data_IF_057575352152
#
_entry.id   IF_057575352152
#
_cell.length_a   1.000
_cell.length_b   1.000
_cell.length_c   1.000
_cell.angle_alpha   90.00
_cell.angle_beta   90.00
_cell.angle_gamma   90.00
#
_symmetry.space_group_name_H-M   'P 1'
#
loop_
_entity.id
_entity.type
_entity.pdbx_description
1 polymer ?
#
# COMPACT_ATOMS: atom_id res chain seq x y z
N UNK A 1 -11.85 21.00 -19.79
CA UNK A 1 -12.76 20.47 -20.70
C UNK A 1 -13.84 21.77 -20.47
N UNK A 2 -14.61 22.40 -21.10
CA UNK A 2 -15.28 23.13 -21.03
C UNK A 2 -16.64 22.42 -21.89
N UNK A 3 -17.88 22.73 -21.14
CA UNK A 3 -19.13 21.88 -21.05
C UNK A 3 -20.21 22.94 -20.21
N UNK A 4 -21.23 23.42 -20.76
CA UNK A 4 -22.54 23.62 -20.22
C UNK A 4 -22.25 25.20 -19.70
N UNK A 5 -21.22 25.98 -19.91
CA UNK A 5 -20.78 27.18 -19.56
C UNK A 5 -19.97 26.86 -17.92
N UNK A 6 -19.59 25.57 -18.03
CA UNK A 6 -18.60 25.77 -16.82
C UNK A 6 -17.09 25.48 -17.48
N UNK A 7 -16.22 25.46 -17.00
CA UNK A 7 -14.63 25.08 -17.15
C UNK A 7 -14.10 23.67 -16.02
N UNK A 8 -14.18 22.48 -16.62
CA UNK A 8 -13.69 21.00 -15.50
C UNK A 8 -12.64 21.16 -15.69
N UNK A 9 -11.69 20.53 -14.88
CA UNK A 9 -10.29 20.45 -15.12
C UNK A 9 -9.89 18.80 -13.87
N UNK A 10 -9.32 17.71 -14.36
CA UNK A 10 -9.03 16.86 -13.83
C UNK A 10 -8.12 16.86 -12.04
N UNK A 11 -8.94 16.24 -11.30
CA UNK A 11 -8.35 16.63 -9.73
C UNK A 11 -7.60 16.48 -9.76
N UNK A 12 -6.28 17.22 -8.99
CA UNK A 12 -5.26 16.73 -8.73
C UNK A 12 -5.38 15.90 -7.26
N UNK A 13 -6.14 15.77 -6.75
CA UNK A 13 -6.39 15.69 -5.31
C UNK A 13 -7.26 14.67 -4.80
N UNK A 14 -8.17 14.23 -3.92
CA UNK A 14 -9.48 13.72 -3.56
C UNK A 14 -10.17 14.76 -2.37
N UNK A 15 -9.28 15.34 -1.52
CA UNK A 15 -9.98 16.02 -0.85
C UNK A 15 -11.10 17.38 -0.96
N UNK A 16 -11.03 18.03 -1.90
CA UNK A 16 -12.20 18.60 -2.07
C UNK A 16 -13.26 18.00 -2.24
N UNK A 17 -13.22 16.47 -2.98
CA UNK A 17 -14.52 15.77 -2.82
C UNK A 17 -14.92 15.51 -1.85
N UNK A 18 -14.32 14.76 -0.99
CA UNK A 18 -14.31 14.23 0.45
C UNK A 18 -14.70 15.57 1.43
N UNK A 19 -14.47 16.34 1.31
CA UNK A 19 -15.06 17.48 2.02
C UNK A 19 -16.20 17.73 1.84
N UNK A 20 -16.53 17.91 0.43
CA UNK A 20 -18.52 17.98 -0.12
C UNK A 20 -19.03 17.01 0.34
N UNK A 21 -18.33 15.87 0.37
CA UNK A 21 -19.05 14.21 1.28
C UNK A 21 -19.44 14.43 2.61
N UNK A 22 -18.24 15.14 2.90
CA UNK A 22 -18.52 15.22 4.98
C UNK A 22 -20.11 16.49 4.90
N UNK A 23 -19.58 17.24 4.72
CA UNK A 23 -20.78 18.45 4.22
C UNK A 23 -22.11 18.18 3.32
N UNK A 24 -22.30 17.17 2.76
CA UNK A 24 -23.55 16.62 2.48
C UNK A 24 -24.60 16.31 3.48
N UNK A 25 -24.66 16.32 4.90
CA UNK A 25 -25.75 15.80 5.87
C UNK A 25 -24.58 16.76 7.16
N UNK A 26 -25.67 16.92 8.03
CA UNK A 26 -25.52 17.32 9.55
C UNK A 26 -24.85 15.77 10.12
N UNK A 27 -23.45 16.48 10.68
CA UNK A 27 -22.86 15.72 11.55
C UNK A 27 -22.93 15.74 13.59
N UNK A 28 -23.17 14.93 13.94
CA UNK A 28 -22.89 14.97 15.56
C UNK A 28 -21.66 14.82 15.79
N UNK A 29 -20.85 14.80 17.08
CA UNK A 29 -19.75 14.27 17.53
C UNK A 29 -20.08 12.89 17.84
N UNK A 30 -20.83 12.60 18.07
CA UNK A 30 -20.54 10.96 18.10
C UNK A 30 -20.68 10.25 16.78
N UNK A 31 -20.29 10.90 15.76
CA UNK A 31 -20.15 10.28 14.56
C UNK A 31 -18.62 10.48 14.24
N UNK A 32 -17.76 11.36 15.28
CA UNK A 32 -16.70 11.13 15.12
C UNK A 32 -15.61 10.43 15.84
N UNK A 33 -14.45 10.02 15.11
CA UNK A 33 -13.99 9.69 14.14
C UNK A 33 -14.94 9.10 12.77
N UNK A 34 -15.06 10.81 11.72
CA UNK A 34 -15.58 10.11 10.17
C UNK A 34 -14.21 9.44 9.05
N UNK A 35 -14.38 8.73 8.79
CA UNK A 35 -12.95 8.40 7.61
C UNK A 35 -13.45 7.92 6.32
N UNK A 36 -12.69 8.52 5.54
CA UNK A 36 -13.46 8.27 3.97
C UNK A 36 -12.46 7.96 3.53
N UNK A 37 -12.18 6.67 2.86
CA UNK A 37 -11.43 6.28 1.95
C UNK A 37 -11.72 5.94 0.39
N UNK A 38 -10.88 6.55 -0.20
CA UNK A 38 -10.73 6.10 -1.47
C UNK A 38 -9.80 5.90 -2.34
N UNK A 39 -9.66 4.60 -3.29
CA UNK A 39 -8.11 4.55 -4.08
C UNK A 39 -8.92 5.60 -5.19
N UNK A 40 -9.15 7.09 -5.21
CA UNK A 40 -8.95 8.13 -5.76
C UNK A 40 -7.85 8.30 -6.88
N UNK A 41 -8.00 7.86 -8.46
CA UNK A 41 -7.32 8.43 -9.47
C UNK A 41 -7.19 10.20 -9.40
N UNK A 42 -5.89 10.42 -9.49
CA UNK A 42 -6.30 11.85 -9.72
C UNK A 42 -5.04 11.94 -10.79
N UNK A 43 -4.71 13.32 -11.55
CA UNK A 43 -3.81 13.62 -12.59
C UNK A 43 -3.02 14.99 -12.18
N UNK A 44 -1.61 14.47 -12.50
CA UNK A 44 -0.52 16.15 -11.89
C UNK A 44 -0.03 16.32 -13.50
N UNK A 45 0.43 18.03 -13.30
CA UNK A 45 1.12 17.97 -15.03
C UNK A 45 2.24 18.01 -14.45
N UNK A 46 2.64 17.18 -14.10
CA UNK A 46 4.73 16.63 -14.20
C UNK A 46 4.71 17.50 -15.87
N UNK A 47 6.15 17.66 -15.47
CA UNK A 47 7.27 18.10 -16.62
C UNK A 47 7.59 17.23 -17.48
N UNK A 48 7.59 16.60 -18.23
CA UNK A 48 7.53 15.98 -19.50
C UNK A 48 9.45 15.11 -18.99
N UNK A 49 10.29 16.26 -18.54
CA UNK A 49 11.76 16.02 -18.16
C UNK A 49 12.00 15.08 -16.97
N UNK A 50 10.47 15.28 -16.22
CA UNK A 50 10.59 14.21 -14.41
C UNK A 50 10.03 13.33 -14.54
N UNK A 51 9.54 12.24 -15.63
CA UNK A 51 8.25 11.39 -15.73
C UNK A 51 10.04 10.09 -15.72
N UNK A 52 9.33 9.50 -14.96
CA UNK A 52 9.94 8.08 -15.09
C UNK A 52 9.45 7.15 -14.31
N UNK A 53 9.35 5.70 -15.27
CA UNK A 53 8.56 4.73 -15.28
C UNK A 53 7.70 4.45 -14.28
N UNK A 54 7.47 4.13 -13.29
CA UNK A 54 6.22 3.90 -12.10
C UNK A 54 7.11 5.32 -11.15
N UNK A 55 7.90 5.83 -10.95
CA UNK A 55 8.00 6.42 -9.57
C UNK A 55 7.65 7.88 -9.58
N UNK A 56 7.84 7.70 -11.04
CA UNK A 56 7.06 9.47 -11.14
C UNK A 56 6.08 9.67 -12.41
N UNK A 57 5.04 9.41 -12.06
CA UNK A 57 3.94 9.68 -13.40
C UNK A 57 2.77 10.86 -13.69
N UNK A 58 2.34 11.07 -14.67
CA UNK A 58 0.94 12.32 -14.51
C UNK A 58 -0.34 11.56 -13.92
N UNK A 59 -0.58 10.47 -13.89
CA UNK A 59 -2.08 9.72 -13.56
C UNK A 59 -1.71 8.81 -12.78
N UNK A 60 -2.11 9.19 -11.20
CA UNK A 60 -1.83 8.14 -10.44
C UNK A 60 -3.41 7.55 -9.22
N UNK A 61 -3.26 6.50 -8.85
CA UNK A 61 -4.21 6.22 -7.82
C UNK A 61 -3.56 6.01 -6.56
N UNK A 62 -4.36 6.84 -5.73
CA UNK A 62 -3.69 6.48 -4.37
C UNK A 62 -4.67 6.18 -3.35
N UNK A 63 -4.66 5.50 -2.34
CA UNK A 63 -4.87 4.92 -1.19
C UNK A 63 -4.90 6.07 0.22
N UNK A 64 -5.74 6.96 -0.64
CA UNK A 64 -6.13 8.44 0.03
C UNK A 64 -7.45 8.43 0.71
N UNK A 65 -7.52 8.99 2.32
CA UNK A 65 -8.28 9.09 3.26
C UNK A 65 -8.25 10.41 3.93
N UNK A 66 -9.39 10.94 4.20
CA UNK A 66 -9.85 12.00 5.06
C UNK A 66 -10.52 11.69 6.16
N UNK A 67 -10.04 12.13 7.34
CA UNK A 67 -10.59 11.65 8.73
C UNK A 67 -10.65 12.74 9.40
N UNK A 68 -11.90 12.49 9.70
CA UNK A 68 -12.98 14.38 10.41
C UNK A 68 -12.58 13.78 11.91
N UNK A 69 -12.50 14.53 12.39
CA UNK A 69 -12.32 13.84 13.85
C UNK A 69 -12.47 15.71 14.84
N UNK A 70 -12.61 15.25 16.35
CA UNK A 70 -12.72 16.58 16.75
C UNK A 70 -11.16 17.01 17.36
N UNK A 71 -11.17 17.99 18.33
CA UNK A 71 -9.37 18.03 18.48
C UNK A 71 -9.70 16.99 19.96
N UNK A 72 -10.11 16.89 20.73
CA UNK A 72 -9.61 15.91 21.58
C UNK A 72 -9.34 14.39 21.04
N UNK A 73 -9.60 14.03 19.38
CA UNK A 73 -9.56 12.77 19.23
C UNK A 73 -7.73 12.70 18.60
N UNK A 74 -8.08 14.12 18.29
CA UNK A 74 -6.12 14.16 16.75
C UNK A 74 -5.37 13.29 16.98
N UNK A 75 -4.73 13.46 18.25
CA UNK A 75 -3.52 13.08 18.49
C UNK A 75 -3.88 11.68 18.67
N UNK A 76 -5.09 10.74 19.36
CA UNK A 76 -4.99 9.28 19.10
C UNK A 76 -5.22 8.99 17.65
N UNK A 77 -5.92 9.71 17.09
CA UNK A 77 -5.83 8.91 15.76
C UNK A 77 -4.55 9.25 14.82
N UNK A 78 -3.66 10.02 15.43
CA UNK A 78 -2.50 9.95 14.55
C UNK A 78 -1.71 8.62 14.43
N UNK A 79 -1.92 8.64 16.33
CA UNK A 79 -1.12 7.80 16.53
C UNK A 79 -1.79 6.36 16.12
N UNK A 80 -2.70 6.31 16.68
CA UNK A 80 -3.38 4.77 15.23
C UNK A 80 -3.30 4.84 14.15
N UNK A 81 -2.82 5.71 12.78
CA UNK A 81 -2.98 5.83 11.97
C UNK A 81 -1.16 5.32 11.63
N UNK A 82 -0.12 6.31 12.49
CA UNK A 82 1.26 6.01 12.35
C UNK A 82 1.30 4.54 12.72
N UNK A 83 0.62 3.72 14.05
CA UNK A 83 1.14 2.42 13.89
C UNK A 83 0.89 1.47 12.84
N UNK A 84 -0.75 1.89 12.15
CA UNK A 84 -0.82 1.31 11.10
C UNK A 84 -0.22 1.20 9.99
N UNK A 85 0.53 2.60 9.77
CA UNK A 85 1.37 2.75 8.67
C UNK A 85 3.19 1.79 8.61
N UNK A 86 3.55 2.09 9.65
CA UNK A 86 4.46 0.61 10.32
C UNK A 86 3.91 -0.61 10.12
N UNK A 87 2.86 -1.04 10.83
CA UNK A 87 2.35 -2.16 10.62
C UNK A 87 2.33 -2.75 8.81
N UNK A 88 1.59 -2.02 7.67
CA UNK A 88 1.40 -2.15 6.43
C UNK A 88 2.40 -2.40 5.92
N UNK A 89 3.56 -1.19 5.88
CA UNK A 89 5.30 -1.47 5.10
C UNK A 89 5.94 -2.45 5.72
N UNK A 90 5.84 -3.27 6.97
CA UNK A 90 6.21 -4.60 7.57
C UNK A 90 5.73 -5.40 6.80
N UNK A 91 4.55 -5.46 6.51
CA UNK A 91 4.19 -6.86 5.60
C UNK A 91 4.18 -7.07 4.25
N UNK A 92 5.09 -5.51 3.78
CA UNK A 92 5.73 -5.36 2.50
C UNK A 92 6.92 -5.53 2.39
N UNK A 93 7.85 -5.79 3.73
CA UNK A 93 9.09 -6.31 3.66
C UNK A 93 9.93 -5.28 4.16
N UNK A 94 9.39 -3.94 4.35
CA UNK A 94 10.30 -2.82 4.55
C UNK A 94 10.04 -2.45 5.68
N UNK A 95 10.82 -2.79 6.71
CA UNK A 95 11.84 -2.46 8.12
C UNK A 95 12.52 -1.52 8.32
N UNK A 96 13.31 -1.15 7.65
CA UNK A 96 13.68 0.50 7.89
C UNK A 96 13.22 1.49 8.13
N UNK A 97 12.78 2.23 9.18
CA UNK A 97 11.80 3.40 8.94
C UNK A 97 12.78 4.73 9.80
N UNK A 98 12.25 6.27 9.32
CA UNK A 98 12.79 6.89 9.51
C UNK A 98 11.75 8.16 9.08
N UNK A 99 11.22 9.08 10.26
CA UNK A 99 10.29 9.75 10.27
C UNK A 99 10.67 11.24 10.40
N UNK A 100 9.87 12.04 9.66
CA UNK A 100 10.33 13.48 9.63
C UNK A 100 8.96 14.49 9.97
N UNK A 101 9.35 15.20 10.83
CA UNK A 101 8.42 16.39 11.59
C UNK A 101 8.48 17.19 10.96
N UNK A 102 7.59 17.81 9.44
CA UNK A 102 7.82 19.33 9.02
C UNK A 102 7.12 20.32 9.40
N UNK A 103 7.62 20.88 9.63
CA UNK A 103 6.85 22.76 10.65
C UNK A 103 6.86 23.64 9.61
N UNK A 104 5.71 24.51 10.28
CA UNK A 104 5.57 25.59 9.53
C UNK A 104 6.57 26.68 8.77
N UNK A 105 6.61 26.62 7.13
CA UNK A 105 6.95 27.58 6.47
C UNK A 105 6.98 28.88 6.53
N UNK A 106 7.97 29.08 5.76
CA UNK A 106 7.73 31.14 6.59
C UNK A 106 6.67 31.89 5.52
N UNK A 107 5.64 30.82 4.38
CA UNK A 107 4.35 30.98 3.33
C UNK A 107 3.47 30.07 4.24
N UNK A 108 3.57 30.65 5.12
CA UNK A 108 1.78 29.81 5.24
C UNK A 108 0.27 30.77 5.56
N UNK A 109 -0.61 29.49 5.57
CA UNK A 109 -2.05 30.18 6.14
C UNK A 109 -2.59 29.33 7.34
N UNK A 110 -3.29 30.60 7.55
CA UNK A 110 -4.28 30.11 8.83
C UNK A 110 -3.34 30.39 9.84
N UNK A 111 -3.97 30.49 11.25
CA UNK A 111 -3.85 30.96 12.30
C UNK A 111 -2.04 30.45 13.04
N UNK A 112 -1.42 31.14 13.80
CA UNK A 112 -0.31 30.28 14.28
C UNK A 112 -0.28 29.43 15.22
N UNK A 113 -1.44 29.49 16.30
CA UNK A 113 -2.16 28.74 17.19
C UNK A 113 -2.72 27.21 16.55
N UNK A 114 -3.28 27.36 15.16
CA UNK A 114 -3.64 26.23 15.06
C UNK A 114 -2.40 25.22 14.19
N UNK A 115 -1.35 25.91 13.80
CA UNK A 115 -0.59 25.14 13.21
C UNK A 115 0.52 24.75 14.78
N UNK A 116 0.25 25.24 15.51
CA UNK A 116 1.20 24.66 17.08
C UNK A 116 0.26 23.37 17.72
N UNK A 117 -0.82 23.74 17.45
CA UNK A 117 -1.42 22.83 18.11
C UNK A 117 -1.68 21.58 16.97
N UNK A 118 -1.60 21.80 15.83
CA UNK A 118 -1.63 20.85 14.44
C UNK A 118 0.18 20.13 14.81
N UNK A 119 1.26 20.86 14.85
CA UNK A 119 2.55 20.17 15.04
C UNK A 119 2.47 19.54 16.34
N UNK A 120 2.37 19.75 17.93
CA UNK A 120 2.30 18.76 18.59
C UNK A 120 1.14 17.97 18.51
N UNK A 121 0.22 17.82 17.80
CA UNK A 121 -0.27 16.49 17.91
C UNK A 121 0.26 15.39 17.15
N UNK A 122 1.13 16.37 16.22
CA UNK A 122 1.86 15.47 15.39
C UNK A 122 3.37 14.48 16.12
N UNK A 123 3.61 15.86 17.00
CA UNK A 123 5.03 15.19 17.95
C UNK A 123 4.32 13.89 19.02
N UNK A 124 3.12 14.31 19.19
CA UNK A 124 2.50 13.43 20.47
C UNK A 124 2.24 11.68 19.92
N UNK A 125 1.88 12.19 18.83
CA UNK A 125 1.84 10.36 18.09
C UNK A 125 3.16 9.92 17.40
N UNK A 126 4.11 10.62 17.21
CA UNK A 126 5.14 10.17 16.97
C UNK A 126 6.20 9.61 18.19
N UNK A 127 5.91 10.34 19.28
CA UNK A 127 6.58 9.79 20.71
C UNK A 127 6.02 8.54 21.04
N UNK A 128 4.18 8.66 20.62
CA UNK A 128 3.54 7.42 21.60
C UNK A 128 4.24 5.96 20.64
N UNK A 129 4.04 5.98 19.04
CA UNK A 129 4.94 5.23 18.50
C UNK A 129 5.82 5.04 18.44
N UNK A 130 6.90 5.20 19.40
CA UNK A 130 8.57 5.39 19.59
C UNK A 130 9.40 5.17 18.44
N UNK A 131 8.89 6.32 17.13
CA UNK A 131 9.20 5.97 15.93
C UNK A 131 10.26 7.06 16.21
N UNK A 132 11.91 7.22 15.89
CA UNK A 132 12.86 7.86 15.46
C UNK A 132 12.75 8.90 14.50
N UNK A 133 12.67 10.30 15.17
CA UNK A 133 12.37 11.28 13.62
C UNK A 133 13.09 12.92 13.73
N UNK A 134 13.11 12.99 12.92
CA UNK A 134 13.88 14.32 12.84
C UNK A 134 13.02 15.36 12.81
N UNK A 135 12.95 16.72 13.14
CA UNK A 135 12.26 17.89 12.62
C UNK A 135 12.52 18.51 11.53
N UNK A 136 12.41 18.88 10.20
CA UNK A 136 12.39 19.41 9.09
C UNK A 136 11.79 20.79 9.12
N UNK A 137 12.34 21.87 10.00
CA UNK A 137 11.85 23.01 10.22
C UNK A 137 12.03 24.00 8.59
N UNK A 138 10.48 23.85 8.71
CA UNK A 138 10.01 24.64 7.57
C UNK A 138 9.68 23.96 6.08
N UNK A 139 9.85 22.96 6.15
CA UNK A 139 9.15 21.73 5.36
C UNK A 139 7.50 21.20 4.67
N UNK A 140 6.62 21.78 5.97
CA UNK A 140 5.48 21.72 6.08
C UNK A 140 4.74 22.22 4.62
N UNK A 141 3.39 21.40 4.22
CA UNK A 141 2.99 22.47 3.35
C UNK A 141 2.19 23.84 3.60
N UNK A 142 1.75 24.37 2.34
CA UNK A 142 1.68 25.95 3.00
C UNK A 142 0.70 25.74 4.01
N UNK A 143 -0.39 24.76 4.15
CA UNK A 143 -1.65 24.39 5.19
C UNK A 143 -1.25 23.85 5.98
N UNK A 144 -0.34 23.09 6.02
CA UNK A 144 -0.43 21.98 7.03
C UNK A 144 1.05 21.81 7.64
N UNK A 145 1.43 21.03 8.61
CA UNK A 145 2.66 20.26 9.71
C UNK A 145 2.28 19.09 9.16
N UNK A 146 3.18 18.00 8.80
CA UNK A 146 3.05 16.65 8.12
C UNK A 146 4.13 15.83 8.79
N UNK A 147 3.83 14.67 9.23
CA UNK A 147 4.85 13.45 9.26
C UNK A 147 5.06 12.74 7.53
N UNK A 148 6.24 12.78 7.64
CA UNK A 148 6.60 12.16 6.27
C UNK A 148 7.62 10.65 6.79
N UNK A 149 6.93 9.42 6.22
CA UNK A 149 7.41 8.65 7.10
C UNK A 149 8.52 7.93 5.49
N UNK A 150 9.51 7.51 5.78
CA UNK A 150 11.11 7.40 4.93
C UNK A 150 10.81 5.74 5.26
N UNK A 151 11.62 5.26 4.19
CA UNK A 151 11.71 3.80 4.10
C UNK A 151 12.76 3.47 3.41
N UNK A 152 14.54 3.11 3.72
CA UNK A 152 15.44 2.52 3.01
C UNK A 152 15.21 1.11 2.19
N UNK A 153 15.31 1.09 1.12
CA UNK A 153 14.75 0.02 0.03
C UNK A 153 16.63 -0.88 0.50
N UNK A 154 16.14 -2.07 -0.26
CA UNK A 154 17.09 -3.59 -0.24
C UNK A 154 18.37 -2.79 -0.88
N UNK A 155 18.59 -1.73 -1.19
CA UNK A 155 19.80 -1.01 -1.86
C UNK A 155 20.44 0.20 -1.65
N UNK A 156 19.69 0.35 -0.14
CA UNK A 156 20.05 1.85 0.69
C UNK A 156 19.28 3.44 -0.01
N UNK A 157 18.48 2.94 -1.22
CA UNK A 157 17.77 4.31 -1.59
C UNK A 157 16.68 4.71 -0.58
N UNK A 158 16.61 6.07 -0.38
CA UNK A 158 15.51 6.69 0.93
C UNK A 158 14.35 6.99 0.29
N UNK A 159 13.29 6.64 0.27
CA UNK A 159 11.87 6.69 -0.16
C UNK A 159 10.62 7.69 0.39
N UNK A 160 10.41 8.59 0.80
CA UNK A 160 9.53 8.94 1.40
C UNK A 160 8.19 8.33 0.90
N UNK A 161 7.31 6.94 1.68
CA UNK A 161 6.53 6.42 1.90
C UNK A 161 5.18 6.93 1.87
N UNK A 162 4.70 7.53 2.95
CA UNK A 162 3.77 7.31 3.96
C UNK A 162 3.71 9.08 4.47
N UNK A 163 2.80 9.63 4.08
CA UNK A 163 2.44 10.71 5.10
C UNK A 163 1.10 11.18 5.95
N UNK A 164 0.81 11.52 6.86
CA UNK A 164 0.00 12.03 7.83
C UNK A 164 -0.25 13.63 7.46
N UNK A 165 -1.11 14.37 7.14
CA UNK A 165 -0.89 15.88 7.37
C UNK A 165 -1.66 16.32 7.97
N UNK A 166 -2.53 17.12 9.19
CA UNK A 166 -3.11 17.86 9.89
C UNK A 166 -3.62 19.24 9.22
N UNK A 167 -4.70 19.18 8.84
CA UNK A 167 -5.55 20.79 7.88
C UNK A 167 -6.77 21.35 8.41
N UNK A 168 -6.47 22.70 9.03
CA UNK A 168 -7.40 23.33 9.77
C UNK A 168 -7.81 24.15 8.55
N UNK A 169 -7.53 24.39 7.34
CA UNK A 169 -7.69 25.02 5.95
C UNK A 169 -9.11 24.78 5.04
N UNK A 170 -9.10 23.66 4.45
CA UNK A 170 -10.16 22.91 4.12
C UNK A 170 -11.74 22.88 4.91
N UNK A 171 -11.11 22.53 6.28
CA UNK A 171 -12.53 22.69 7.15
C UNK A 171 -13.31 24.05 7.27
N UNK A 172 -12.45 25.00 7.02
CA UNK A 172 -12.69 26.33 7.29
C UNK A 172 -13.22 27.21 6.05
N UNK A 173 -12.50 26.29 4.69
CA UNK A 173 -13.09 27.10 3.28
C UNK A 173 -14.42 26.30 2.96
N UNK A 174 -14.57 25.25 3.30
CA UNK A 174 -15.67 24.33 3.01
C UNK A 174 -17.03 24.66 4.03
N UNK A 175 -16.76 25.57 5.04
CA UNK A 175 -17.71 25.86 6.07
C UNK A 175 -18.19 24.47 7.02
N UNK A 176 -17.54 23.33 7.00
CA UNK A 176 -17.13 22.18 7.78
C UNK A 176 -17.72 22.40 9.40
N UNK A 177 -18.53 21.87 9.77
CA UNK A 177 -19.04 21.60 11.07
C UNK A 177 -19.65 20.83 11.71
N UNK A 178 -20.09 20.40 12.64
CA UNK A 178 -20.66 19.17 13.75
C UNK A 178 -21.40 19.67 14.88
N UNK A 179 -22.12 18.98 15.37
CA UNK A 179 -22.68 19.29 16.27
C UNK A 179 -22.20 18.70 17.49
N UNK A 180 -21.69 19.50 18.70
CA UNK A 180 -20.74 19.09 20.03
C UNK A 180 -21.75 18.90 20.81
N UNK A 181 -20.93 17.87 21.77
CA UNK A 181 -22.22 17.75 23.33
C UNK A 181 -22.50 18.49 23.78
N UNK A 182 -21.98 19.92 23.75
CA UNK A 182 -22.61 21.28 24.30
C UNK A 182 -23.91 21.68 22.94
N UNK A 183 -24.40 21.19 22.02
CA UNK A 183 -25.17 21.57 21.12
C UNK A 183 -24.59 22.94 20.40
N UNK A 184 -23.54 23.05 20.33
CA UNK A 184 -23.26 24.16 19.47
C UNK A 184 -22.55 23.71 18.56
N UNK A 185 -21.93 24.45 17.16
CA UNK A 185 -21.03 24.05 15.95
C UNK A 185 -19.69 24.33 16.61
N UNK A 186 -19.03 23.14 16.02
CA UNK A 186 -17.49 23.59 16.18
C UNK A 186 -17.41 22.24 14.34
N UNK A 187 -16.01 23.17 14.36
CA UNK A 187 -15.37 23.09 13.23
C UNK A 187 -14.44 21.48 13.40
N UNK A 188 -14.35 20.57 12.58
CA UNK A 188 -13.93 19.33 12.33
C UNK A 188 -12.62 19.16 11.99
N UNK A 189 -11.33 18.62 12.67
CA UNK A 189 -9.94 18.99 12.53
C UNK A 189 -9.99 17.33 11.19
N UNK A 190 -9.26 17.72 10.16
CA UNK A 190 -9.32 16.82 8.88
C UNK A 190 -7.53 16.30 9.21
N UNK A 191 -7.45 14.81 8.87
CA UNK A 191 -5.93 14.43 8.71
C UNK A 191 -6.12 13.80 7.38
N UNK A 192 -5.27 14.29 6.12
CA UNK A 192 -5.12 13.52 5.37
C UNK A 192 -3.72 12.69 5.33
N UNK A 193 -4.52 11.57 4.78
CA UNK A 193 -3.41 10.10 4.85
C UNK A 193 -3.27 9.64 3.81
N UNK A 194 -2.27 9.15 3.54
CA UNK A 194 -1.77 7.75 2.22
C UNK A 194 -0.83 7.55 2.86
N UNK A 195 -1.04 5.76 3.30
CA UNK A 195 -0.41 4.47 3.72
C UNK A 195 0.56 4.14 2.94
N UNK A 196 0.88 4.28 1.72
CA UNK A 196 1.64 3.67 0.45
C UNK A 196 1.88 4.73 -0.67
N UNK A 197 0.89 5.59 -0.22
CA UNK A 197 0.92 6.77 -1.43
C UNK A 197 0.49 6.49 -2.79
N UNK A 198 0.83 6.68 -3.97
CA UNK A 198 0.23 5.94 -5.03
C UNK A 198 0.74 4.44 -5.40
N UNK A 199 -0.38 3.49 -6.08
CA UNK A 199 0.17 2.27 -5.90
C UNK A 199 1.21 2.32 -6.95
N UNK A 200 1.37 3.28 -7.58
CA UNK A 200 2.13 3.43 -9.28
C UNK A 200 3.43 3.01 -8.65
N UNK A 201 3.71 4.11 -7.64
CA UNK A 201 5.07 4.30 -7.12
C UNK A 201 5.48 3.02 -6.16
N UNK A 202 4.57 2.85 -4.93
CA UNK A 202 4.47 1.79 -4.36
C UNK A 202 5.28 0.61 -5.08
N UNK A 203 4.21 0.44 -5.90
CA UNK A 203 4.85 -0.70 -7.44
C UNK A 203 6.52 -0.71 -7.51
N UNK A 204 6.37 0.10 -7.68
CA UNK A 204 7.79 0.73 -8.57
C UNK A 204 9.24 0.79 -7.25
N UNK A 205 8.48 1.21 -6.12
CA UNK A 205 9.54 0.60 -5.02
C UNK A 205 9.59 -0.93 -4.64
N UNK A 206 8.33 -1.65 -4.63
CA UNK A 206 8.30 -3.25 -4.05
C UNK A 206 9.20 -3.69 -5.10
N UNK A 207 9.11 -3.72 -6.77
CA UNK A 207 10.08 -4.26 -7.82
C UNK A 207 11.23 -3.98 -7.64
N UNK A 208 12.12 -2.78 -6.67
CA UNK A 208 13.26 -2.41 -6.75
C UNK A 208 13.70 -3.40 -5.30
N UNK A 209 12.99 -3.29 -4.17
CA UNK A 209 13.25 -3.97 -3.23
C UNK A 209 13.12 -5.39 -3.21
N UNK A 210 12.46 -6.21 -3.92
CA UNK A 210 12.52 -7.39 -3.74
C UNK A 210 13.49 -7.85 -4.91
N UNK A 211 14.00 -6.84 -5.51
CA UNK A 211 14.93 -7.36 -7.15
C UNK A 211 13.89 -7.87 -7.89
N UNK A 212 12.48 -7.59 -7.81
CA UNK A 212 11.64 -8.76 -8.79
C UNK A 212 11.13 -9.95 -7.91
N UNK A 213 11.71 -10.01 -7.19
CA UNK A 213 11.23 -11.30 -6.27
C UNK A 213 10.34 -11.50 -5.20
N UNK A 214 9.41 -10.75 -5.61
CA UNK A 214 7.78 -10.88 -5.18
C UNK A 214 7.57 -11.92 -3.85
N UNK A 215 7.12 -11.56 -3.07
CA UNK A 215 6.86 -13.08 -1.87
C UNK A 215 5.68 -13.52 -2.29
N UNK A 216 5.63 -14.61 -1.89
CA UNK A 216 4.67 -15.48 -2.43
C UNK A 216 3.05 -14.98 -2.50
N UNK A 217 2.86 -14.39 -1.61
CA UNK A 217 1.22 -13.53 -1.35
C UNK A 217 1.34 -12.33 -2.36
N UNK A 218 2.14 -12.36 -2.80
CA UNK A 218 2.47 -10.31 -4.30
C UNK A 218 2.83 -11.15 -5.47
N UNK A 219 2.85 -12.56 -5.52
CA UNK A 219 4.04 -12.55 -6.65
C UNK A 219 2.45 -12.90 -7.64
N UNK A 220 2.75 -12.43 -8.99
CA UNK A 220 1.63 -12.55 -9.95
C UNK A 220 1.22 -13.97 -10.19
N UNK A 221 2.45 -15.03 -10.52
CA UNK A 221 1.97 -16.47 -10.53
C UNK A 221 3.06 -16.82 -8.64
N UNK A 222 2.29 -17.62 -8.44
CA UNK A 222 2.61 -18.37 -7.24
C UNK A 222 3.21 -19.88 -7.30
N UNK A 223 2.73 -20.40 -8.30
CA UNK A 223 3.13 -21.70 -8.41
C UNK A 223 2.96 -22.11 -9.63
N UNK A 224 3.75 -22.39 -10.75
CA UNK A 224 4.14 -23.32 -12.12
C UNK A 224 4.37 -24.67 -12.14
N UNK A 225 3.24 -25.10 -12.50
CA UNK A 225 3.35 -26.81 -12.70
C UNK A 225 3.79 -27.24 -13.94
N UNK A 226 4.99 -28.11 -14.34
CA UNK A 226 5.73 -28.59 -15.42
C UNK A 226 5.83 -29.84 -15.70
N UNK A 227 4.85 -31.14 -16.45
CA UNK A 227 5.17 -32.44 -16.82
C UNK A 227 6.07 -32.16 -17.41
N UNK A 228 7.08 -33.78 -16.14
CA UNK A 228 8.37 -34.25 -17.48
C UNK A 228 8.67 -34.16 -18.62
N UNK A 229 7.24 -34.99 -19.00
CA UNK A 229 6.53 -35.33 -20.69
C UNK A 229 5.18 -34.86 -20.64
N UNK A 230 4.92 -34.61 -21.93
CA UNK A 230 3.31 -34.45 -22.16
C UNK A 230 2.45 -35.35 -21.90
N UNK A 231 2.59 -36.46 -21.76
CA UNK A 231 1.96 -37.29 -20.61
C UNK A 231 1.55 -37.44 -19.55
N UNK A 232 2.21 -36.22 -18.92
CA UNK A 232 1.60 -35.93 -17.56
C UNK A 232 1.37 -34.34 -17.38
N UNK A 233 1.33 -33.66 -18.73
CA UNK A 233 0.24 -32.54 -18.95
C UNK A 233 -1.15 -32.39 -18.16
N UNK A 234 -1.88 -33.28 -18.37
CA UNK A 234 -3.19 -33.78 -17.77
C UNK A 234 -3.32 -33.31 -16.23
N UNK A 235 -1.98 -34.25 -15.79
CA UNK A 235 -1.69 -34.48 -14.17
C UNK A 235 -1.58 -32.67 -13.49
N UNK A 236 -0.41 -32.22 -14.32
CA UNK A 236 -0.46 -30.84 -13.81
C UNK A 236 -1.40 -29.75 -13.91
N UNK A 237 -1.93 -29.97 -15.00
CA UNK A 237 -3.13 -28.80 -15.40
C UNK A 237 -3.95 -29.14 -14.56
N UNK A 238 -4.15 -30.51 -13.97
CA UNK A 238 -5.44 -30.71 -12.76
C UNK A 238 -4.99 -30.03 -11.48
N UNK A 239 -3.90 -30.25 -11.07
CA UNK A 239 -3.13 -29.58 -10.07
C UNK A 239 -2.97 -28.03 -9.84
N UNK A 240 -3.07 -27.46 -10.88
CA UNK A 240 -2.77 -26.36 -11.21
C UNK A 240 -4.79 -25.37 -10.95
N UNK A 241 -5.57 -26.42 -11.53
CA UNK A 241 -6.94 -25.93 -11.15
C UNK A 241 -7.27 -26.47 -9.97
N UNK A 242 -6.44 -27.14 -9.10
CA UNK A 242 -6.68 -27.82 -7.94
C UNK A 242 -6.34 -25.90 -7.11
N UNK A 243 -4.91 -26.18 -7.20
CA UNK A 243 -4.38 -24.54 -6.53
C UNK A 243 -5.27 -23.34 -6.81
N UNK A 244 -5.76 -23.27 -7.83
CA UNK A 244 -6.75 -22.22 -8.03
C UNK A 244 -7.81 -22.20 -7.12
N UNK A 245 -8.50 -23.43 -7.54
CA UNK A 245 -9.73 -23.58 -6.18
C UNK A 245 -9.36 -23.30 -4.87
N UNK A 246 -8.07 -23.81 -4.35
CA UNK A 246 -7.50 -23.20 -3.57
C UNK A 246 -7.20 -21.51 -2.83
N UNK A 247 -7.65 -20.99 -4.15
CA UNK A 247 -7.21 -19.48 -3.94
C UNK A 247 -5.82 -19.03 -4.43
N UNK A 248 -4.87 -20.03 -5.21
CA UNK A 248 -3.50 -19.64 -5.24
C UNK A 248 -3.73 -19.38 -6.54
N UNK A 249 -2.52 -18.28 -7.68
CA UNK A 249 -2.44 -17.98 -8.89
C UNK A 249 -1.04 -19.05 -9.63
N UNK A 250 -2.17 -20.33 -9.62
CA UNK A 250 -0.80 -21.42 -10.17
C UNK A 250 -1.11 -21.37 -11.49
N UNK A 251 -0.76 -21.65 -12.44
CA UNK A 251 -0.17 -21.79 -13.78
C UNK A 251 0.36 -23.26 -14.21
N UNK A 252 0.63 -23.85 -15.79
CA UNK A 252 0.99 -24.67 -16.42
C UNK A 252 1.56 -24.42 -17.14
N UNK A 253 2.40 -25.08 -17.62
CA UNK A 253 2.93 -24.96 -18.96
C UNK A 253 3.33 -26.24 -19.57
N UNK A 254 3.23 -27.04 -21.30
CA UNK A 254 3.01 -28.09 -21.36
C UNK A 254 4.25 -28.63 -21.49
N UNK A 255 4.44 -29.71 -22.08
CA UNK A 255 6.01 -30.39 -22.40
C UNK A 255 6.38 -30.14 -24.17
N UNK A 256 6.18 -29.20 -23.89
CA UNK A 256 6.91 -28.25 -25.62
C UNK A 256 8.34 -28.50 -25.88
N UNK A 257 8.82 -28.18 -24.29
CA UNK A 257 10.33 -27.74 -24.42
C UNK A 257 10.69 -28.43 -23.84
N UNK A 258 12.40 -29.18 -23.45
CA UNK A 258 12.60 -29.60 -22.09
C UNK A 258 12.78 -29.15 -21.18
N UNK A 259 12.29 -30.20 -20.24
CA UNK A 259 11.85 -29.81 -18.86
C UNK A 259 13.16 -28.79 -17.95
N UNK A 260 14.79 -28.88 -17.99
CA UNK A 260 15.80 -27.73 -17.74
C UNK A 260 15.04 -26.50 -18.23
N UNK A 261 15.18 -26.38 -19.59
CA UNK A 261 14.65 -25.11 -20.62
C UNK A 261 13.54 -24.55 -19.69
N UNK A 262 12.65 -25.33 -19.22
CA UNK A 262 11.04 -25.30 -19.10
C UNK A 262 11.57 -23.98 -17.23
N UNK A 263 12.09 -25.21 -16.37
CA UNK A 263 12.80 -24.66 -14.94
C UNK A 263 13.09 -23.73 -15.34
N UNK A 264 14.75 -23.44 -16.37
CA UNK A 264 14.87 -22.51 -15.93
C UNK A 264 14.65 -21.23 -16.12
N UNK A 265 13.30 -20.74 -17.32
CA UNK A 265 12.43 -19.90 -17.55
C UNK A 265 11.86 -19.37 -16.20
N UNK A 266 11.40 -20.46 -15.89
CA UNK A 266 10.66 -20.22 -14.95
C UNK A 266 10.94 -19.44 -13.20
N UNK A 267 12.26 -19.70 -12.82
CA UNK A 267 13.52 -19.45 -12.23
C UNK A 267 13.51 -18.14 -12.90
N UNK A 268 14.17 -17.69 -14.01
CA UNK A 268 14.48 -16.48 -14.66
C UNK A 268 13.24 -15.51 -14.33
N UNK A 269 12.03 -15.82 -14.34
CA UNK A 269 10.40 -15.23 -13.83
C UNK A 269 10.40 -15.19 -12.23
N UNK A 270 11.44 -15.59 -11.35
CA UNK A 270 11.62 -15.73 -10.45
C UNK A 270 10.45 -15.95 -9.51
N UNK A 271 9.91 -17.02 -10.53
CA UNK A 271 8.58 -17.43 -9.15
C UNK A 271 9.02 -17.92 -7.77
N UNK A 272 7.91 -18.10 -6.93
CA UNK A 272 7.80 -19.16 -5.86
C UNK A 272 8.19 -20.11 -5.28
N UNK A 273 7.43 -20.92 -6.21
CA UNK A 273 7.31 -22.27 -6.62
C UNK A 273 7.56 -22.45 -8.12
N UNK A 274 8.18 -23.87 -8.43
CA UNK A 274 8.20 -24.30 -9.71
C UNK A 274 7.44 -25.66 -9.27
N UNK A 275 6.70 -26.70 -9.89
CA UNK A 275 6.30 -27.89 -9.10
C UNK A 275 6.69 -28.75 -10.75
N UNK A 276 7.67 -29.70 -10.40
CA UNK A 276 7.61 -30.68 -11.42
C UNK A 276 7.02 -32.21 -11.04
N UNK A 277 6.57 -32.95 -12.07
CA UNK A 277 5.76 -33.79 -12.23
C UNK A 277 5.98 -35.08 -12.95
N UNK A 278 6.74 -36.19 -12.98
CA UNK A 278 6.96 -36.92 -13.43
C UNK A 278 5.87 -38.38 -13.05
N UNK A 279 6.50 -39.94 -13.72
CA UNK A 279 6.02 -40.63 -13.80
C UNK A 279 5.58 -41.20 -12.28
N UNK A 280 5.97 -41.31 -11.05
CA UNK A 280 6.14 -41.80 -9.98
C UNK A 280 4.99 -40.28 -9.15
N UNK A 281 5.16 -39.32 -9.62
CA UNK A 281 4.42 -38.21 -9.09
C UNK A 281 3.10 -38.53 -9.66
N UNK A 282 3.09 -38.72 -10.54
CA UNK A 282 1.09 -39.35 -11.05
C UNK A 282 0.58 -40.58 -10.52
N UNK A 283 1.16 -41.42 -10.26
CA UNK A 283 1.08 -42.43 -9.32
C UNK A 283 0.68 -42.39 -8.07
N UNK A 284 1.35 -41.63 -7.42
CA UNK A 284 1.28 -41.39 -6.14
C UNK A 284 1.03 -40.25 -5.47
N UNK A 285 0.32 -39.56 -6.23
CA UNK A 285 -0.26 -37.94 -6.14
C UNK A 285 0.64 -37.11 -4.70
N UNK A 286 1.64 -36.83 -5.79
CA UNK A 286 2.72 -36.50 -5.08
C UNK A 286 3.47 -35.40 -6.35
N UNK A 287 4.55 -34.46 -6.00
CA UNK A 287 4.88 -33.27 -6.66
C UNK A 287 6.33 -33.36 -6.25
N UNK A 288 7.14 -32.78 -7.36
CA UNK A 288 8.91 -32.35 -7.22
C UNK A 288 8.74 -30.91 -7.11
N UNK A 289 8.80 -30.18 -5.77
CA UNK A 289 8.86 -29.13 -5.35
C UNK A 289 10.57 -28.07 -5.19
N UNK A 290 10.14 -27.22 -6.20
CA UNK A 290 11.13 -26.29 -6.30
C UNK A 290 11.57 -25.09 -5.90
N UNK A 291 11.73 -24.64 -5.09
CA UNK A 291 11.60 -23.52 -4.35
C UNK A 291 11.86 -22.47 -4.72
N UNK A 292 11.70 -21.28 -4.76
CA UNK A 292 12.92 -19.84 -5.36
C UNK A 292 13.97 -20.06 -4.31
N UNK A 293 15.52 -19.72 -4.85
CA UNK A 293 16.46 -19.47 -3.83
C UNK A 293 16.84 -21.31 -2.83
N UNK A 294 16.29 -22.10 -2.69
CA UNK A 294 15.91 -23.53 -2.06
C UNK A 294 16.13 -24.39 -2.53
N UNK A 295 16.48 -25.56 -1.69
CA UNK A 295 16.72 -27.28 -2.55
C UNK A 295 15.11 -28.05 -2.97
N UNK A 296 15.34 -28.53 -3.99
CA UNK A 296 14.44 -29.21 -4.33
C UNK A 296 14.07 -30.84 -3.97
N UNK A 297 13.10 -30.88 -3.34
CA UNK A 297 12.35 -31.74 -2.49
C UNK A 297 11.78 -32.62 -3.22
N UNK A 298 11.49 -33.66 -3.87
CA UNK A 298 10.57 -34.50 -4.32
C UNK A 298 10.16 -35.82 -3.31
N UNK A 299 8.93 -36.15 -4.47
CA UNK A 299 7.61 -36.86 -3.44
C UNK A 299 6.78 -36.47 -2.21
N UNK A 300 6.56 -34.95 -2.47
CA UNK A 300 6.05 -34.53 -1.79
C UNK A 300 4.64 -34.16 -1.95
N UNK A 301 3.75 -34.81 -1.37
CA UNK A 301 2.23 -35.34 -1.19
C UNK A 301 1.62 -33.90 -1.46
N UNK A 302 0.74 -33.70 -2.37
CA UNK A 302 0.12 -32.50 -2.98
C UNK A 302 -1.03 -32.00 -1.52
N UNK A 303 -1.40 -32.58 -1.02
CA UNK A 303 -2.15 -32.47 0.42
C UNK A 303 -0.92 -31.12 1.13
N UNK A 304 0.00 -31.86 1.37
CA UNK A 304 1.02 -31.46 2.37
C UNK A 304 1.64 -30.23 1.89
N UNK A 305 2.03 -29.94 0.59
CA UNK A 305 2.17 -28.74 -0.61
C UNK A 305 1.15 -27.78 -0.17
N UNK A 306 -0.13 -27.74 -0.67
CA UNK A 306 -1.49 -26.90 0.01
C UNK A 306 -1.12 -26.34 0.80
N UNK A 307 -1.02 -27.19 2.37
CA UNK A 307 -0.94 -26.96 3.28
C UNK A 307 0.25 -25.64 3.83
N UNK A 308 1.33 -25.95 3.25
CA UNK A 308 3.17 -25.83 3.72
C UNK A 308 1.91 -24.00 2.99
N UNK A 309 1.60 -24.18 1.72
CA UNK A 309 1.34 -22.69 0.77
C UNK A 309 0.29 -21.62 1.64
N UNK A 310 -0.79 -22.49 2.07
CA UNK A 310 -1.72 -21.46 3.28
C UNK A 310 -0.76 -20.87 4.54
N UNK A 311 0.03 -21.90 5.24
CA UNK A 311 0.94 -21.90 6.20
C UNK A 311 1.32 -20.74 6.25
N UNK A 312 2.13 -20.63 5.04
CA UNK A 312 3.21 -19.57 4.22
C UNK A 312 2.70 -17.95 4.07
N UNK A 313 1.12 -18.28 3.25
CA UNK A 313 0.13 -17.39 3.21
C UNK A 313 -0.32 -16.45 4.10
N UNK A 314 -0.09 -17.11 5.64
CA UNK A 314 -0.72 -16.67 6.93
C UNK A 314 -0.07 -15.86 7.61
N UNK A 315 1.41 -16.44 7.53
CA UNK A 315 2.62 -15.69 8.26
C UNK A 315 2.92 -14.49 7.81
N UNK A 316 1.88 -14.25 6.38
CA UNK A 316 2.37 -12.85 6.02
C UNK A 316 1.33 -12.07 6.32
N UNK A 317 -0.05 -12.52 6.62
CA UNK A 317 -1.29 -11.93 7.30
C UNK A 317 -0.77 -10.95 7.85
N UNK A 318 -0.83 -9.56 8.58
CA UNK A 318 -0.72 -9.17 9.71
C UNK A 318 -1.51 -9.10 10.97
#
# INVERSE_FOLDING_TARGET
MEMEGATYYPKPMNCPGHMLIYRSQQRSYRELPLRLFEFGTVYRFERSGVLHGLTRVRGITQDDSHIFCTSDQLADELASLLAFVLRLLRTFGLTDFEAELATRPEKYVGEPEEWDEATEALREALETAGLPYVVAEGDGAFYAPKIDVHVRDAIGRRWQMSTLQVDFQLPARFDLEYIGPDNQRHRPRVIHRALFGSVERFFGILIEHHAGALPLWLSPVQVRLLGVRADHDAYASRLADRLRAEGFRADWVGADEPLGARVRKAKLEKLPYVLVVGDDDVRDGTVGVNPRGGEVERGVHVDTFVERLQAELVAHLP
#
